data_IF_731203428461
#
_entry.id   IF_731203428461
#
_cell.length_a   1.000
_cell.length_b   1.000
_cell.length_c   1.000
_cell.angle_alpha   90.00
_cell.angle_beta   90.00
_cell.angle_gamma   90.00
#
_symmetry.space_group_name_H-M   'P 1'
#
loop_
_entity.id
_entity.type
_entity.pdbx_description
1 polymer ?
#
# COMPACT_ATOMS: atom_id res chain seq x y z
N UNK A 1 77.47 26.62 -48.60
CA UNK A 1 76.86 27.43 -46.92
C UNK A 1 76.99 26.32 -46.56
N UNK A 2 77.46 26.46 -45.40
CA UNK A 2 77.59 25.21 -44.29
C UNK A 2 77.01 26.11 -42.91
N UNK A 3 76.04 26.21 -42.22
CA UNK A 3 75.17 26.58 -40.92
C UNK A 3 75.48 25.79 -39.66
N UNK A 4 76.67 26.33 -39.55
CA UNK A 4 77.29 25.94 -37.88
C UNK A 4 76.30 25.59 -36.61
N UNK A 5 75.74 24.80 -36.24
CA UNK A 5 75.11 24.54 -35.27
C UNK A 5 76.02 25.29 -33.69
N UNK A 6 75.80 26.25 -33.53
CA UNK A 6 76.40 26.47 -31.89
C UNK A 6 75.34 25.94 -30.36
N UNK A 7 76.48 25.00 -29.95
CA UNK A 7 75.12 24.64 -28.50
C UNK A 7 74.89 25.73 -27.76
N UNK A 8 73.68 25.21 -27.26
CA UNK A 8 73.33 26.28 -25.98
C UNK A 8 74.06 26.25 -25.01
N UNK A 9 74.53 27.53 -24.46
CA UNK A 9 75.12 28.57 -23.56
C UNK A 9 74.52 27.69 -22.24
N UNK A 10 75.06 27.72 -20.71
CA UNK A 10 75.11 26.61 -19.63
C UNK A 10 73.62 27.49 -19.10
N UNK A 11 73.87 28.80 -18.90
CA UNK A 11 72.40 29.04 -18.38
C UNK A 11 71.04 29.01 -19.18
N UNK A 12 70.83 28.93 -20.53
CA UNK A 12 69.78 28.62 -21.65
C UNK A 12 69.45 27.04 -20.99
N UNK A 13 70.36 26.14 -21.02
CA UNK A 13 70.40 24.69 -20.38
C UNK A 13 69.94 24.44 -19.13
N UNK A 14 70.08 25.48 -17.86
CA UNK A 14 69.41 25.21 -16.85
C UNK A 14 67.78 26.25 -16.73
N UNK A 15 67.64 26.64 -17.61
CA UNK A 15 66.35 27.26 -17.60
C UNK A 15 65.55 25.96 -18.36
N UNK A 16 65.59 25.41 -19.35
CA UNK A 16 64.91 24.73 -19.66
C UNK A 16 65.11 23.61 -19.02
N UNK A 17 66.17 23.30 -18.18
CA UNK A 17 65.65 21.92 -17.48
C UNK A 17 64.74 22.05 -16.12
N UNK A 18 64.83 23.58 -15.62
CA UNK A 18 63.67 24.06 -14.42
C UNK A 18 62.42 23.98 -15.22
N UNK A 19 62.39 24.30 -16.79
CA UNK A 19 60.66 24.48 -17.27
C UNK A 19 60.15 22.83 -17.54
N UNK A 20 61.09 22.00 -17.90
CA UNK A 20 61.03 20.67 -18.09
C UNK A 20 60.76 19.67 -16.60
N UNK A 21 60.96 20.53 -15.62
CA UNK A 21 60.74 19.87 -14.22
C UNK A 21 59.36 20.19 -13.90
N UNK A 22 58.95 21.61 -14.11
CA UNK A 22 57.67 22.59 -13.88
C UNK A 22 56.90 21.56 -15.02
N UNK A 23 57.03 21.61 -16.00
CA UNK A 23 56.18 20.58 -16.93
C UNK A 23 55.61 19.49 -16.26
N UNK A 24 56.67 18.53 -15.85
CA UNK A 24 56.43 17.59 -15.30
C UNK A 24 55.66 16.87 -14.49
N UNK A 25 56.30 17.96 -13.14
CA UNK A 25 55.34 18.15 -11.80
C UNK A 25 53.86 18.07 -12.05
N UNK A 26 53.39 19.53 -13.43
CA UNK A 26 52.15 19.33 -13.59
C UNK A 26 51.22 18.66 -14.04
N UNK A 27 51.76 17.76 -15.04
CA UNK A 27 51.97 16.18 -15.77
C UNK A 27 51.39 15.60 -14.76
N UNK A 28 52.37 15.28 -13.71
CA UNK A 28 52.27 14.33 -12.76
C UNK A 28 50.98 15.10 -11.37
N UNK A 29 50.79 16.19 -11.28
CA UNK A 29 49.40 16.58 -10.46
C UNK A 29 48.38 16.52 -10.91
N UNK A 30 48.21 16.71 -12.55
CA UNK A 30 46.99 16.88 -13.35
C UNK A 30 47.00 15.37 -12.99
N UNK A 31 47.38 14.55 -13.62
CA UNK A 31 46.81 12.99 -13.50
C UNK A 31 46.90 11.95 -12.20
N UNK A 32 47.62 12.76 -11.01
CA UNK A 32 46.99 12.56 -9.61
C UNK A 32 45.96 13.19 -9.80
N UNK A 33 45.63 13.93 -10.14
CA UNK A 33 43.86 14.65 -9.55
C UNK A 33 43.02 14.06 -10.26
N UNK A 34 43.33 13.74 -11.70
CA UNK A 34 42.15 12.93 -12.78
C UNK A 34 42.42 11.43 -12.00
N UNK A 35 43.21 11.17 -11.53
CA UNK A 35 43.00 9.63 -11.02
C UNK A 35 42.63 9.68 -9.47
N UNK A 36 42.26 10.32 -8.82
CA UNK A 36 42.13 10.75 -7.08
C UNK A 36 40.38 10.74 -7.51
N UNK A 37 39.82 11.70 -8.44
CA UNK A 37 39.10 12.32 -9.12
C UNK A 37 37.96 11.11 -10.00
N UNK A 38 38.65 10.61 -11.03
CA UNK A 38 37.97 9.50 -11.84
C UNK A 38 38.29 8.45 -11.89
N UNK A 39 39.39 7.78 -11.95
CA UNK A 39 40.02 6.32 -11.82
C UNK A 39 40.33 5.49 -10.39
N UNK A 40 39.64 6.58 -9.27
CA UNK A 40 39.61 5.59 -8.13
C UNK A 40 38.93 4.89 -7.87
N UNK A 41 38.72 3.71 -7.45
CA UNK A 41 37.25 2.26 -7.08
C UNK A 41 37.13 3.22 -6.41
N UNK A 42 35.75 3.27 -6.06
CA UNK A 42 34.84 3.50 -4.89
C UNK A 42 33.81 2.27 -4.54
N UNK A 43 34.04 2.22 -3.32
CA UNK A 43 33.11 0.64 -2.83
C UNK A 43 31.60 0.89 -3.04
N UNK A 44 30.68 0.89 -3.15
CA UNK A 44 29.03 1.10 -2.96
C UNK A 44 28.73 0.22 -2.31
N UNK A 45 28.07 0.12 -1.23
CA UNK A 45 26.80 -1.09 -0.51
C UNK A 45 25.79 -0.89 -0.85
N UNK A 46 25.25 -2.04 -2.11
CA UNK A 46 24.14 -2.07 -2.46
C UNK A 46 23.18 -2.28 -1.37
N UNK A 47 22.76 -2.48 -0.46
CA UNK A 47 21.92 -2.84 0.72
C UNK A 47 21.75 -1.85 1.79
N UNK A 48 22.58 -0.80 1.86
CA UNK A 48 22.28 0.28 2.76
C UNK A 48 21.21 0.92 2.93
N UNK A 49 21.18 1.24 1.54
CA UNK A 49 19.73 2.49 1.36
C UNK A 49 18.11 1.66 0.93
N UNK A 50 18.06 0.41 1.06
CA UNK A 50 17.24 -0.27 0.77
C UNK A 50 15.72 0.10 1.60
N UNK A 51 14.41 0.32 0.97
CA UNK A 51 13.82 0.57 1.49
C UNK A 51 12.62 -0.68 1.98
N UNK A 52 12.34 -1.68 3.24
CA UNK A 52 11.12 -2.79 2.81
C UNK A 52 10.06 -2.35 3.75
N UNK A 53 9.03 -2.93 2.60
CA UNK A 53 7.59 -2.22 2.81
C UNK A 53 6.84 -4.11 3.11
N UNK A 54 6.40 -4.12 4.18
CA UNK A 54 5.31 -5.35 3.90
C UNK A 54 3.91 -4.39 4.18
N UNK A 55 3.11 -5.83 4.11
CA UNK A 55 1.94 -6.04 3.55
C UNK A 55 0.94 -7.33 4.05
N UNK A 56 0.29 -6.98 5.27
CA UNK A 56 -0.81 -7.86 5.50
C UNK A 56 -0.09 -8.07 6.75
N UNK A 57 -0.41 -9.53 7.47
CA UNK A 57 -0.24 -10.28 8.86
C UNK A 57 0.75 -11.34 8.57
N UNK A 58 0.79 -11.64 10.03
CA UNK A 58 2.02 -12.46 10.20
C UNK A 58 1.15 -14.16 9.27
N UNK A 59 2.16 -14.75 8.52
CA UNK A 59 1.64 -15.91 7.94
C UNK A 59 0.67 -15.63 6.38
N UNK A 60 0.59 -14.32 6.33
CA UNK A 60 0.10 -13.88 4.69
C UNK A 60 0.93 -12.47 4.21
N UNK A 61 1.66 -12.14 5.06
CA UNK A 61 2.40 -10.83 4.55
C UNK A 61 3.22 -10.94 3.63
N UNK A 62 3.28 -9.88 2.63
CA UNK A 62 4.32 -10.08 1.55
C UNK A 62 5.15 -9.27 1.57
N UNK A 63 6.29 -8.51 0.84
CA UNK A 63 7.16 -7.94 1.32
C UNK A 63 7.60 -7.50 -0.20
N UNK A 64 7.99 -6.01 -0.39
CA UNK A 64 8.42 -5.24 -1.31
C UNK A 64 9.82 -4.50 -0.63
N UNK A 65 10.73 -4.41 -1.68
CA UNK A 65 11.84 -3.98 -1.28
C UNK A 65 12.24 -3.28 -2.64
N UNK A 66 12.66 -2.23 -2.33
CA UNK A 66 13.13 -1.16 -3.35
C UNK A 66 14.36 -0.30 -3.21
N UNK A 67 14.74 0.53 -3.57
CA UNK A 67 15.82 1.98 -3.26
C UNK A 67 15.06 2.88 -3.48
N UNK A 68 15.38 3.55 -2.00
CA UNK A 68 14.57 5.14 -1.48
C UNK A 68 15.46 5.72 -1.88
N UNK A 69 16.92 6.18 -2.11
CA UNK A 69 17.28 7.01 -2.73
C UNK A 69 17.97 7.48 -4.22
N UNK A 70 17.72 7.96 -5.14
CA UNK A 70 17.27 8.59 -6.11
C UNK A 70 18.19 9.83 -6.27
N UNK A 71 19.00 10.52 -5.62
CA UNK A 71 19.65 11.27 -5.91
C UNK A 71 20.83 11.33 -5.43
N UNK A 72 21.69 10.18 -6.47
CA UNK A 72 22.71 9.74 -6.44
C UNK A 72 23.87 10.94 -7.06
N UNK A 73 25.49 11.30 -6.98
CA UNK A 73 25.81 12.26 -7.65
C UNK A 73 25.80 11.51 -9.60
N UNK A 74 26.10 12.61 -10.50
CA UNK A 74 25.58 11.96 -11.73
C UNK A 74 26.17 10.82 -12.13
N UNK A 75 27.86 10.85 -11.87
CA UNK A 75 28.57 9.37 -12.19
C UNK A 75 28.11 8.08 -11.24
N UNK A 76 27.11 7.92 -10.47
CA UNK A 76 26.73 6.62 -9.82
C UNK A 76 25.15 6.36 -10.04
N UNK A 77 24.34 7.97 -10.90
CA UNK A 77 23.11 7.63 -10.64
C UNK A 77 22.91 6.44 -11.99
N UNK A 78 23.48 6.05 -13.18
CA UNK A 78 23.30 5.29 -13.77
C UNK A 78 23.47 3.86 -13.37
N UNK A 79 24.90 3.78 -12.71
CA UNK A 79 24.83 2.24 -12.23
C UNK A 79 24.17 1.84 -11.03
N UNK A 80 23.54 2.97 -10.29
CA UNK A 80 22.99 2.70 -9.43
C UNK A 80 21.30 2.32 -10.00
N UNK A 81 20.58 2.78 -11.00
CA UNK A 81 19.60 2.74 -11.53
C UNK A 81 19.19 1.21 -12.48
N UNK A 82 20.60 0.47 -12.80
CA UNK A 82 20.57 -0.80 -12.90
C UNK A 82 20.28 -1.50 -11.96
N UNK A 83 20.60 -1.17 -10.33
CA UNK A 83 20.65 -2.13 -9.36
C UNK A 83 18.81 -2.33 -9.62
N UNK A 84 18.64 -3.96 -8.93
CA UNK A 84 17.49 -4.69 -9.13
C UNK A 84 17.71 -5.40 -7.78
N UNK A 85 16.45 -5.74 -6.92
CA UNK A 85 16.31 -6.29 -5.54
C UNK A 85 15.88 -7.77 -6.08
N UNK A 86 16.12 -8.70 -5.36
CA UNK A 86 15.15 -10.00 -5.51
C UNK A 86 15.39 -10.35 -4.17
N UNK A 87 14.51 -10.85 -3.37
CA UNK A 87 13.66 -11.04 -1.93
C UNK A 87 13.08 -12.65 -1.93
N UNK A 88 13.54 -13.31 -1.25
CA UNK A 88 12.97 -14.56 -0.73
C UNK A 88 13.16 -14.89 0.16
N UNK A 89 11.48 -15.22 1.21
CA UNK A 89 10.40 -15.60 0.25
C UNK A 89 10.01 -14.26 0.08
N UNK A 90 9.05 -14.29 -0.71
CA UNK A 90 8.17 -12.97 -1.22
C UNK A 90 6.78 -12.52 0.02
N UNK A 91 6.01 -13.74 -0.31
CA UNK A 91 4.64 -13.99 0.16
C UNK A 91 4.93 -15.18 1.56
N UNK A 92 3.72 -14.88 2.43
CA UNK A 92 3.21 -15.71 3.70
C UNK A 92 4.48 -15.90 4.71
N UNK A 93 4.95 -14.15 4.61
CA UNK A 93 5.98 -14.11 5.72
C UNK A 93 5.36 -14.16 7.20
N UNK A 94 5.80 -14.45 8.16
CA UNK A 94 5.51 -14.49 9.75
C UNK A 94 6.52 -13.91 10.26
N UNK A 95 6.49 -13.32 11.32
CA UNK A 95 7.18 -13.24 12.46
C UNK A 95 8.37 -14.25 12.71
N UNK A 96 9.73 -13.72 12.94
CA UNK A 96 10.84 -14.61 13.01
C UNK A 96 11.44 -15.41 11.55
N UNK A 97 11.07 -15.34 10.29
CA UNK A 97 11.52 -15.92 9.13
C UNK A 97 12.17 -14.53 8.71
N UNK A 98 13.34 -15.57 8.14
CA UNK A 98 14.67 -14.90 7.47
C UNK A 98 14.24 -14.52 5.95
N UNK A 99 14.45 -12.89 5.93
CA UNK A 99 14.41 -12.30 4.48
C UNK A 99 15.81 -12.44 3.89
N UNK A 100 15.80 -13.01 2.69
CA UNK A 100 17.40 -13.04 2.08
C UNK A 100 16.75 -12.26 0.63
N UNK A 101 17.57 -10.88 1.10
CA UNK A 101 18.09 -9.66 0.02
C UNK A 101 19.11 -9.83 -0.90
N UNK A 102 19.21 -9.89 -2.26
CA UNK A 102 20.15 -10.31 -3.63
C UNK A 102 19.90 -9.09 -4.46
N UNK A 103 20.98 -8.18 -4.38
CA UNK A 103 21.34 -7.52 -5.32
C UNK A 103 21.48 -7.93 -6.54
N UNK A 104 21.27 -7.32 -7.97
CA UNK A 104 21.58 -7.49 -9.03
C UNK A 104 21.87 -5.93 -9.97
N UNK A 105 23.16 -6.25 -10.40
CA UNK A 105 23.88 -4.79 -11.27
C UNK A 105 24.31 -5.35 -12.43
N UNK A 106 24.17 -4.25 -13.31
CA UNK A 106 25.43 -4.31 -14.61
C UNK A 106 26.49 -4.13 -14.36
N UNK A 107 27.52 -5.10 -14.70
CA UNK A 107 28.76 -5.62 -14.12
C UNK A 107 29.67 -4.37 -14.99
N UNK A 108 29.22 -4.20 -16.56
CA UNK A 108 30.04 -3.09 -17.11
C UNK A 108 29.97 -2.14 -16.72
N UNK A 109 28.82 -1.16 -15.82
CA UNK A 109 28.73 -0.09 -15.39
C UNK A 109 29.64 0.09 -14.53
N UNK A 110 29.75 -1.15 -13.49
CA UNK A 110 30.73 -1.19 -12.16
C UNK A 110 31.47 -0.90 -12.88
N UNK A 111 32.57 -1.52 -14.04
CA UNK A 111 33.75 -1.60 -14.45
C UNK A 111 33.52 -0.33 -15.16
N UNK A 112 32.70 0.19 -15.89
CA UNK A 112 33.16 1.84 -16.45
C UNK A 112 33.24 2.92 -15.36
N UNK A 113 32.05 2.59 -14.51
CA UNK A 113 32.20 3.70 -13.08
C UNK A 113 33.29 3.38 -12.28
N UNK A 114 34.50 2.59 -12.52
CA UNK A 114 35.26 2.05 -11.06
C UNK A 114 34.33 2.01 -9.81
N UNK A 115 33.44 1.39 -9.57
CA UNK A 115 32.75 1.05 -8.43
C UNK A 115 32.66 -0.48 -8.52
N UNK A 116 32.96 -1.00 -7.25
CA UNK A 116 32.70 -2.13 -6.13
C UNK A 116 31.89 -2.02 -5.38
N UNK A 117 31.09 -2.85 -6.06
CA UNK A 117 29.78 -3.14 -5.10
C UNK A 117 29.84 -4.20 -4.12
N UNK A 118 29.30 -3.95 -3.09
CA UNK A 118 29.97 -4.50 -1.67
C UNK A 118 28.19 -4.27 -1.28
N UNK A 119 28.42 -5.94 0.10
CA UNK A 119 26.87 -6.53 0.50
C UNK A 119 25.86 -6.45 -0.58
N UNK A 120 26.05 -7.09 -1.07
CA UNK A 120 24.89 -7.40 -2.58
C UNK A 120 23.99 -8.54 -2.20
N UNK A 121 24.24 -9.11 -0.62
CA UNK A 121 23.01 -9.97 -0.16
C UNK A 121 23.28 -9.67 1.36
N UNK A 122 21.98 -9.28 1.91
CA UNK A 122 21.45 -8.93 3.36
C UNK A 122 20.50 -9.98 3.41
N UNK A 123 20.64 -10.43 4.99
CA UNK A 123 19.44 -11.37 5.49
C UNK A 123 18.64 -10.19 6.60
N UNK A 124 17.55 -10.38 6.85
CA UNK A 124 16.83 -9.84 7.75
C UNK A 124 16.05 -10.72 8.37
N UNK A 125 15.81 -10.60 9.85
CA UNK A 125 14.40 -11.45 10.50
C UNK A 125 13.17 -10.41 10.28
N UNK A 126 12.26 -11.30 10.10
CA UNK A 126 11.06 -10.19 10.27
C UNK A 126 10.28 -9.95 11.32
N UNK A 127 9.81 -8.91 11.55
CA UNK A 127 9.57 -8.84 13.23
C UNK A 127 8.19 -7.46 12.94
N UNK A 128 7.33 -7.71 14.31
CA UNK A 128 6.40 -6.62 14.23
C UNK A 128 5.59 -7.04 13.14
N UNK A 129 5.33 -8.05 12.56
CA UNK A 129 3.95 -8.31 11.67
C UNK A 129 2.95 -7.93 12.40
N UNK A 130 1.85 -7.23 11.90
CA UNK A 130 0.87 -7.72 12.52
C UNK A 130 -0.13 -9.26 12.94
N UNK A 131 -1.06 -9.57 13.60
CA UNK A 131 -1.53 -10.99 13.73
C UNK A 131 -2.55 -11.14 13.66
N UNK A 132 -3.23 -12.46 13.48
CA UNK A 132 -4.34 -12.56 13.53
C UNK A 132 -5.19 -12.23 15.01
N UNK A 133 -6.40 -11.66 15.28
CA UNK A 133 -6.54 -11.81 16.85
C UNK A 133 -7.50 -13.23 17.04
N UNK A 134 -6.80 -13.32 18.23
CA UNK A 134 -7.07 -15.07 18.67
C UNK A 134 -8.54 -15.32 19.26
N UNK A 135 -8.93 -14.16 19.22
CA UNK A 135 -10.79 -13.70 19.91
C UNK A 135 -11.31 -12.60 19.29
N UNK A 136 -12.71 -12.82 19.20
CA UNK A 136 -13.42 -11.68 19.10
C UNK A 136 -13.15 -10.14 19.87
N UNK A 137 -13.01 -10.65 21.48
CA UNK A 137 -12.77 -10.61 22.85
C UNK A 137 -11.19 -9.45 22.76
N UNK A 138 -10.52 -9.56 21.53
CA UNK A 138 -9.35 -8.48 21.64
C UNK A 138 -9.83 -7.32 21.13
N UNK A 139 -11.10 -7.48 20.42
CA UNK A 139 -11.93 -5.94 19.60
C UNK A 139 -11.44 -4.62 20.86
N UNK A 140 -10.62 -3.68 20.54
CA UNK A 140 -10.64 -2.54 21.61
C UNK A 140 -11.91 -1.68 21.31
N UNK A 141 -12.49 -1.10 22.24
CA UNK A 141 -13.56 -0.37 21.96
C UNK A 141 -13.40 0.91 21.19
N UNK A 142 -11.72 1.60 21.53
CA UNK A 142 -11.42 2.69 20.78
C UNK A 142 -11.62 2.08 19.57
N UNK A 143 -11.22 1.00 18.57
CA UNK A 143 -11.49 0.42 17.57
C UNK A 143 -12.82 0.33 16.63
N UNK A 144 -13.47 -0.12 17.41
CA UNK A 144 -14.91 -0.08 17.37
C UNK A 144 -15.78 1.40 17.21
N UNK A 145 -15.11 2.26 17.89
CA UNK A 145 -15.63 3.79 17.93
C UNK A 145 -15.10 4.23 16.34
N UNK A 146 -13.78 3.77 16.09
CA UNK A 146 -13.06 4.65 14.92
C UNK A 146 -14.14 4.14 14.01
N UNK A 147 -14.25 2.21 13.65
CA UNK A 147 -15.09 1.46 12.82
C UNK A 147 -16.65 2.66 12.63
N UNK A 148 -17.63 2.92 13.84
CA UNK A 148 -18.53 3.66 13.72
C UNK A 148 -18.32 4.97 12.88
N UNK A 149 -17.28 6.08 12.94
CA UNK A 149 -16.71 6.97 12.36
C UNK A 149 -16.29 6.65 10.81
N UNK A 150 -16.05 6.07 10.53
CA UNK A 150 -15.19 5.87 9.15
C UNK A 150 -16.81 4.76 8.53
N UNK A 151 -17.46 4.50 9.34
CA UNK A 151 -19.12 3.94 8.51
C UNK A 151 -19.49 5.29 7.98
N UNK A 152 -19.94 6.21 9.26
CA UNK A 152 -20.74 7.28 9.00
C UNK A 152 -19.84 7.96 7.68
N UNK A 153 -18.86 8.29 7.79
CA UNK A 153 -18.07 8.93 6.74
C UNK A 153 -18.23 8.32 5.40
N UNK A 154 -18.34 6.95 5.21
CA UNK A 154 -18.25 6.39 4.02
C UNK A 154 -19.82 6.63 3.62
N UNK A 155 -20.73 6.45 4.26
CA UNK A 155 -22.27 6.39 4.00
C UNK A 155 -22.40 8.09 3.47
N UNK A 156 -21.85 8.89 4.43
CA UNK A 156 -22.28 10.41 4.07
C UNK A 156 -21.31 10.62 2.54
N UNK A 157 -20.63 10.19 2.07
CA UNK A 157 -19.84 10.27 0.87
C UNK A 157 -20.47 9.69 0.06
N UNK A 158 -20.75 8.68 0.00
CA UNK A 158 -21.62 7.78 -0.79
C UNK A 158 -22.79 7.59 -1.15
N UNK A 159 -23.51 8.29 -0.58
CA UNK A 159 -25.18 8.56 -0.29
C UNK A 159 -25.68 9.14 -1.36
N UNK A 160 -25.56 9.69 -2.12
CA UNK A 160 -26.12 10.27 -3.42
C UNK A 160 -25.90 9.07 -4.67
N UNK A 161 -24.78 8.26 -4.55
CA UNK A 161 -24.40 7.63 -5.35
C UNK A 161 -25.93 6.03 -5.17
N UNK A 162 -25.41 5.83 -3.33
CA UNK A 162 -27.09 4.57 -2.99
C UNK A 162 -27.63 4.86 -3.63
N UNK A 163 -28.41 6.28 -3.59
CA UNK A 163 -29.81 6.22 -3.47
C UNK A 163 -30.16 6.26 -4.99
N UNK A 164 -29.46 6.92 -5.98
CA UNK A 164 -29.29 6.77 -7.33
C UNK A 164 -29.11 5.50 -7.79
N UNK A 165 -28.29 4.92 -7.76
CA UNK A 165 -27.71 3.34 -7.94
C UNK A 165 -28.58 2.05 -7.56
N UNK A 166 -29.00 2.24 -5.85
CA UNK A 166 -29.12 0.77 -5.58
C UNK A 166 -30.78 0.69 -5.25
N UNK A 167 -31.39 1.97 -4.83
CA UNK A 167 -32.49 2.07 -5.30
C UNK A 167 -33.72 1.57 -7.00
N UNK A 168 -33.18 0.34 -7.26
CA UNK A 168 -34.01 0.07 -8.62
C UNK A 168 -35.60 -0.10 -8.42
N UNK A 169 -36.34 -0.02 -7.76
CA UNK A 169 -37.90 -0.03 -7.19
C UNK A 169 -38.28 1.35 -7.70
N UNK A 170 -37.44 2.12 -7.60
CA UNK A 170 -38.14 3.95 -8.15
C UNK A 170 -37.97 4.17 -9.65
N UNK A 171 -38.93 4.82 -10.28
CA UNK A 171 -38.77 5.12 -11.37
C UNK A 171 -37.78 5.58 -12.00
N UNK A 172 -37.14 5.70 -12.98
CA UNK A 172 -35.72 6.01 -13.60
C UNK A 172 -35.70 7.02 -13.75
N UNK A 173 -36.35 8.23 -13.41
CA UNK A 173 -36.11 9.90 -13.40
C UNK A 173 -36.26 10.39 -11.98
N UNK A 174 -37.01 9.27 -11.10
CA UNK A 174 -37.20 9.55 -9.65
C UNK A 174 -35.64 10.08 -9.13
N UNK A 175 -36.02 11.04 -8.43
CA UNK A 175 -34.85 11.72 -7.42
C UNK A 175 -34.93 11.45 -6.02
N UNK A 176 -34.42 10.51 -5.75
CA UNK A 176 -34.41 9.46 -4.41
C UNK A 176 -33.99 10.04 -3.16
N UNK A 177 -35.09 10.58 -2.00
CA UNK A 177 -34.73 11.34 -1.12
C UNK A 177 -34.39 10.58 0.39
N UNK A 178 -33.50 10.57 0.97
CA UNK A 178 -33.03 10.16 2.20
C UNK A 178 -33.84 9.92 3.28
N UNK A 179 -34.80 9.05 3.87
CA UNK A 179 -35.67 9.21 5.13
C UNK A 179 -35.10 8.56 6.13
N UNK A 180 -34.49 7.68 6.25
CA UNK A 180 -33.85 6.76 7.67
C UNK A 180 -32.29 6.46 7.04
N UNK A 181 -31.53 6.76 8.21
CA UNK A 181 -30.17 5.71 8.02
C UNK A 181 -30.00 4.92 9.41
N UNK A 182 -30.25 3.72 9.44
CA UNK A 182 -30.14 3.21 10.97
C UNK A 182 -28.96 1.75 10.54
N UNK A 183 -28.05 2.16 11.80
CA UNK A 183 -27.30 0.59 11.85
C UNK A 183 -27.93 -0.55 12.50
N UNK A 184 -28.39 -1.28 11.86
CA UNK A 184 -28.87 -2.91 11.97
C UNK A 184 -27.81 -3.37 12.70
N UNK A 185 -26.99 -3.88 12.55
CA UNK A 185 -26.39 -5.31 12.72
C UNK A 185 -24.72 -4.83 12.49
N UNK A 186 -23.61 -5.32 13.60
CA UNK A 186 -22.43 -5.57 13.42
C UNK A 186 -22.01 -6.65 13.53
N UNK A 187 -20.65 -7.33 12.48
CA UNK A 187 -20.73 -8.84 12.25
C UNK A 187 -19.32 -9.03 12.52
N UNK A 188 -18.36 -9.42 13.47
CA UNK A 188 -17.41 -9.97 13.11
C UNK A 188 -16.97 -11.20 12.53
N UNK A 189 -16.38 -11.21 11.29
CA UNK A 189 -16.70 -12.61 10.51
C UNK A 189 -14.96 -12.89 10.48
N UNK A 190 -14.61 -14.53 11.33
CA UNK A 190 -13.14 -14.69 11.81
C UNK A 190 -13.34 -16.05 10.71
N UNK A 191 -11.85 -15.82 9.65
CA UNK A 191 -12.27 -16.56 8.52
C UNK A 191 -11.64 -17.43 9.05
N UNK A 192 -12.45 -18.91 8.64
CA UNK A 192 -11.71 -20.40 8.61
C UNK A 192 -10.43 -21.10 8.22
N UNK A 193 -9.68 -20.18 7.15
CA UNK A 193 -8.28 -20.42 6.58
C UNK A 193 -7.40 -19.15 7.08
N UNK A 194 -6.22 -19.15 7.26
CA UNK A 194 -5.20 -17.79 7.19
C UNK A 194 -5.23 -17.29 5.58
N UNK A 195 -5.45 -17.86 4.65
CA UNK A 195 -5.43 -17.44 3.26
C UNK A 195 -6.33 -16.49 3.28
N UNK A 196 -7.48 -16.31 4.16
CA UNK A 196 -8.51 -15.35 4.18
C UNK A 196 -8.51 -14.63 5.40
N UNK A 197 -9.07 -13.00 5.25
CA UNK A 197 -8.86 -11.78 5.95
C UNK A 197 -10.10 -12.01 6.59
N UNK A 198 -9.53 -11.65 8.56
CA UNK A 198 -10.80 -11.21 9.43
C UNK A 198 -11.12 -9.95 8.38
N UNK A 199 -12.71 -9.85 8.99
CA UNK A 199 -13.24 -8.32 8.70
C UNK A 199 -14.41 -7.90 9.62
N UNK A 200 -14.83 -7.16 9.74
CA UNK A 200 -15.99 -6.53 10.35
C UNK A 200 -17.12 -6.52 8.97
N UNK A 201 -18.31 -6.44 9.05
CA UNK A 201 -19.71 -5.74 8.57
C UNK A 201 -20.31 -5.59 9.29
N UNK A 202 -20.81 -3.78 9.07
CA UNK A 202 -21.64 -3.12 8.95
C UNK A 202 -22.85 -3.49 8.07
N UNK A 203 -24.13 -3.12 8.73
CA UNK A 203 -25.72 -3.06 8.19
C UNK A 203 -26.56 -2.45 8.20
N UNK A 204 -26.58 -1.55 6.91
CA UNK A 204 -27.60 -0.20 7.04
C UNK A 204 -28.71 -0.53 6.60
N UNK A 205 -29.86 -0.28 7.87
CA UNK A 205 -31.38 -0.29 6.94
C UNK A 205 -31.26 1.30 5.82
N UNK A 206 -31.20 1.53 4.95
CA UNK A 206 -31.18 2.98 4.43
C UNK A 206 -33.30 2.97 3.70
N UNK A 207 -33.93 3.87 4.17
CA UNK A 207 -35.00 4.37 3.57
C UNK A 207 -35.12 5.47 2.86
N UNK A 208 -35.43 5.09 1.50
CA UNK A 208 -35.27 6.60 0.81
C UNK A 208 -37.18 6.38 0.41
N UNK A 209 -37.29 7.59 -0.31
CA UNK A 209 -38.81 8.18 -0.22
C UNK A 209 -38.14 8.29 -1.97
N UNK A 210 -39.21 7.83 -2.68
CA UNK A 210 -38.90 8.22 -4.70
C UNK A 210 -39.88 8.06 -5.17
N UNK A 211 -40.38 8.62 -6.71
CA UNK A 211 -41.61 8.14 -7.67
C UNK A 211 -41.87 6.52 -7.88
N UNK A 212 -42.22 5.54 -7.80
CA UNK A 212 -42.92 4.98 -8.58
C UNK A 212 -43.70 4.88 -10.05
N UNK A 213 -43.55 4.20 -10.48
CA UNK A 213 -44.87 4.14 -11.67
C UNK A 213 -45.58 3.49 -11.42
N UNK A 214 -47.32 3.30 -10.64
CA UNK A 214 -47.82 2.33 -10.39
C UNK A 214 -49.10 1.75 -11.09
N UNK A 215 -49.26 2.35 -12.51
CA UNK A 215 -49.74 1.87 -13.71
C UNK A 215 -49.22 1.55 -14.48
N UNK A 216 -49.78 0.09 -15.04
CA UNK A 216 -49.25 -0.80 -16.60
C UNK A 216 -49.59 -0.02 -17.61
N UNK A 217 -50.63 0.90 -17.84
CA UNK A 217 -50.72 1.70 -18.99
C UNK A 217 -50.99 3.02 -18.44
N UNK A 218 -49.49 3.35 -19.27
CA UNK A 218 -49.02 4.53 -19.42
C UNK A 218 -48.71 5.03 -18.12
N UNK A 219 -48.05 6.58 -17.53
CA UNK A 219 -47.14 7.11 -16.07
C UNK A 219 -48.29 7.31 -15.41
N UNK A 220 -48.08 6.63 -14.44
CA UNK A 220 -49.12 7.09 -13.11
C UNK A 220 -47.74 7.36 -11.94
N UNK A 221 -47.24 8.26 -11.71
CA UNK A 221 -46.46 8.16 -10.47
C UNK A 221 -47.44 8.82 -9.20
N UNK A 222 -46.48 7.81 -8.00
CA UNK A 222 -46.61 8.03 -6.64
C UNK A 222 -45.35 8.06 -5.72
N UNK A 223 -45.35 8.80 -4.76
CA UNK A 223 -44.51 8.28 -3.99
C UNK A 223 -44.33 7.28 -2.78
N UNK A 224 -43.51 6.77 -3.22
CA UNK A 224 -43.27 5.30 -1.61
C UNK A 224 -42.08 5.45 -1.50
N UNK A 225 -41.92 4.78 -0.15
CA UNK A 225 -40.72 4.71 0.53
C UNK A 225 -40.55 2.73 0.20
N UNK A 226 -39.28 2.80 -0.02
CA UNK A 226 -38.27 1.78 0.00
C UNK A 226 -37.22 1.72 0.91
N UNK A 227 -36.76 0.06 1.24
CA UNK A 227 -35.48 0.14 2.52
C UNK A 227 -35.34 -0.50 1.81
N UNK A 228 -33.48 -0.35 1.54
CA UNK A 228 -32.50 -1.45 1.24
C UNK A 228 -31.70 -1.62 2.11
N UNK A 229 -30.82 -2.64 2.61
CA UNK A 229 -30.34 -3.67 3.22
C UNK A 229 -29.16 -3.28 2.73
N UNK A 230 -27.34 -1.85 3.07
CA UNK A 230 -26.65 -1.65 2.86
C UNK A 230 -25.58 -2.18 3.25
N UNK A 231 -24.87 -2.91 3.00
CA UNK A 231 -23.53 -3.38 4.06
C UNK A 231 -22.08 -3.02 3.54
N UNK A 232 -21.31 -2.14 4.54
CA UNK A 232 -19.98 -1.79 4.47
C UNK A 232 -18.92 -2.88 5.32
N UNK A 233 -18.42 -3.12 4.14
CA UNK A 233 -17.35 -4.36 5.16
C UNK A 233 -16.19 -3.21 5.27
N UNK A 234 -15.17 -4.04 6.27
CA UNK A 234 -14.03 -3.01 6.88
C UNK A 234 -12.81 -4.37 6.91
N UNK A 235 -12.39 -4.87 5.79
CA UNK A 235 -11.52 -5.85 5.58
C UNK A 235 -10.10 -5.85 6.35
N UNK A 236 -9.65 -6.94 6.53
CA UNK A 236 -7.74 -7.09 6.74
C UNK A 236 -7.76 -6.51 8.99
N UNK A 237 -8.69 -6.92 9.09
CA UNK A 237 -8.80 -6.48 11.02
C UNK A 237 -7.91 -7.90 11.29
N UNK A 238 -7.12 -6.83 11.94
CA UNK A 238 -5.62 -7.36 12.46
C UNK A 238 -5.50 -6.74 13.89
N UNK A 239 -4.17 -7.57 14.54
CA UNK A 239 -3.80 -6.75 16.29
C UNK A 239 -3.23 -5.47 15.80
N UNK A 240 -3.04 -4.90 14.39
CA UNK A 240 -2.39 -3.13 13.90
C UNK A 240 -4.17 -2.57 14.52
N UNK A 241 -4.90 -3.27 14.40
CA UNK A 241 -6.01 -1.60 14.68
C UNK A 241 -6.27 -0.81 13.58
N UNK A 242 -5.44 -0.83 12.51
CA UNK A 242 -5.54 -0.07 11.36
C UNK A 242 -6.60 -0.53 10.47
N UNK A 243 -7.51 0.69 9.81
CA UNK A 243 -8.18 0.79 8.79
C UNK A 243 -8.04 1.94 7.94
N UNK A 244 -7.33 0.52 6.35
CA UNK A 244 -6.91 1.71 5.24
C UNK A 244 -8.20 1.84 4.64
N UNK A 245 -8.34 3.01 4.06
CA UNK A 245 -9.48 3.20 3.32
C UNK A 245 -9.57 2.04 1.88
N UNK A 246 -8.52 1.92 1.35
CA UNK A 246 -8.92 1.26 0.16
C UNK A 246 -9.42 -0.38 0.86
N UNK A 247 -10.00 -0.62 2.07
CA UNK A 247 -10.18 -2.05 2.56
C UNK A 247 -11.72 -1.61 3.15
N UNK A 248 -11.91 -0.72 2.95
CA UNK A 248 -13.14 -0.44 3.61
C UNK A 248 -14.17 -0.22 1.93
N UNK A 249 -15.28 -0.82 1.67
CA UNK A 249 -16.26 -0.72 0.48
C UNK A 249 -17.50 -1.03 1.01
N UNK A 250 -18.78 -0.71 0.32
CA UNK A 250 -20.02 -0.63 0.55
C UNK A 250 -20.86 -1.29 -0.56
N UNK A 251 -21.74 -2.35 -0.47
CA UNK A 251 -22.70 -3.28 -1.29
C UNK A 251 -24.22 -3.26 -1.00
N UNK A 252 -25.03 -2.87 -1.92
CA UNK A 252 -26.09 -3.66 -1.12
C UNK A 252 -26.38 -5.15 -1.41
N UNK A 253 -26.65 -5.32 0.10
CA UNK A 253 -27.07 -6.74 0.21
C UNK A 253 -28.02 -7.41 -0.22
N UNK A 254 -27.80 -8.76 -1.38
CA UNK A 254 -28.59 -9.27 -1.97
C UNK A 254 -28.65 -10.65 -1.46
N UNK A 255 -30.31 -10.61 -0.96
CA UNK A 255 -30.73 -11.75 -0.22
C UNK A 255 -31.82 -12.36 -1.08
N UNK A 256 -32.22 -13.59 -1.02
CA UNK A 256 -33.45 -14.69 -2.07
C UNK A 256 -34.69 -14.14 -1.11
N UNK A 257 -35.89 -14.10 -1.88
CA UNK A 257 -37.10 -14.17 -1.50
C UNK A 257 -37.49 -12.57 -0.23
N UNK A 258 -38.65 -12.75 -0.14
CA UNK A 258 -39.00 -11.38 1.33
C UNK A 258 -38.97 -11.77 2.23
N UNK A 259 -37.72 -11.63 2.48
CA UNK A 259 -37.08 -11.80 3.67
C UNK A 259 -37.08 -10.27 4.64
N UNK A 260 -37.97 -10.45 6.08
CA UNK A 260 -37.51 -9.36 7.19
C UNK A 260 -36.60 -9.63 7.91
N UNK A 261 -35.14 -8.58 7.52
CA UNK A 261 -33.94 -8.84 7.65
C UNK A 261 -34.09 -7.84 8.98
N UNK A 262 -35.25 -6.85 9.72
CA UNK A 262 -35.29 -6.28 10.53
C UNK A 262 -35.47 -7.74 11.98
N UNK A 263 -35.86 -8.77 11.76
CA UNK A 263 -35.65 -9.77 12.36
C UNK A 263 -34.31 -10.32 12.11
N UNK A 264 -33.64 -10.26 13.57
CA UNK A 264 -32.51 -10.77 13.94
C UNK A 264 -32.26 -12.49 13.46
N UNK A 265 -33.37 -13.02 14.09
CA UNK A 265 -32.82 -14.53 13.56
C UNK A 265 -32.93 -14.84 12.27
N UNK A 266 -33.65 -14.30 11.27
CA UNK A 266 -34.18 -14.30 9.66
C UNK A 266 -32.52 -13.54 9.11
N UNK A 267 -31.98 -12.75 9.78
CA UNK A 267 -30.85 -12.02 9.28
C UNK A 267 -29.52 -12.57 9.47
N UNK A 268 -29.44 -13.51 10.74
CA UNK A 268 -28.67 -14.19 11.32
C UNK A 268 -28.39 -15.61 10.35
N UNK A 269 -29.46 -16.34 9.69
CA UNK A 269 -29.49 -17.31 9.14
C UNK A 269 -29.77 -16.89 7.43
N UNK A 270 -29.41 -15.61 6.89
CA UNK A 270 -28.48 -14.91 5.60
C UNK A 270 -27.22 -15.40 6.01
N UNK A 271 -26.86 -14.45 6.94
CA UNK A 271 -25.30 -14.02 7.34
C UNK A 271 -24.86 -15.51 7.20
N UNK A 272 -25.42 -16.61 8.32
CA UNK A 272 -24.82 -18.00 8.05
C UNK A 272 -24.75 -18.83 6.50
N UNK A 273 -25.74 -18.22 5.19
CA UNK A 273 -25.88 -19.50 4.73
C UNK A 273 -25.11 -18.66 3.50
N UNK A 274 -24.90 -17.42 3.39
CA UNK A 274 -23.88 -16.39 2.54
C UNK A 274 -22.54 -16.45 3.14
N UNK A 275 -21.94 -16.51 4.57
CA UNK A 275 -20.60 -16.51 4.26
C UNK A 275 -20.17 -17.70 5.46
N UNK A 276 -20.69 -18.80 6.24
CA UNK A 276 -20.48 -19.26 7.00
C UNK A 276 -19.58 -20.54 7.12
N UNK A 277 -19.66 -20.79 5.80
CA UNK A 277 -18.59 -21.81 5.23
C UNK A 277 -17.12 -21.29 5.71
N UNK A 278 -16.95 -20.05 4.84
CA UNK A 278 -15.74 -19.27 4.89
C UNK A 278 -15.41 -18.90 6.12
N UNK A 279 -16.38 -18.10 7.15
CA UNK A 279 -15.97 -17.64 8.62
C UNK A 279 -16.54 -18.25 9.28
N UNK A 280 -16.42 -18.30 10.65
CA UNK A 280 -16.97 -18.12 11.65
C UNK A 280 -17.49 -16.71 12.47
N UNK A 281 -18.75 -16.68 12.52
CA UNK A 281 -19.82 -15.10 12.79
C UNK A 281 -20.34 -15.09 13.76
N UNK A 282 -19.43 -13.65 14.65
CA UNK A 282 -20.19 -13.49 16.17
C UNK A 282 -20.51 -12.15 15.61
N UNK A 283 -22.11 -12.25 16.40
CA UNK A 283 -22.96 -10.37 16.45
C UNK A 283 -22.48 -9.79 17.38
N UNK A 284 -21.64 -8.26 17.59
CA UNK A 284 -20.98 -7.25 18.10
C UNK A 284 -22.12 -6.61 18.49
N UNK A 285 -22.54 -6.46 19.55
CA UNK A 285 -23.49 -5.04 20.30
C UNK A 285 -22.80 -3.96 19.54
N UNK A 286 -24.16 -3.22 18.82
CA UNK A 286 -24.13 -2.22 18.87
C UNK A 286 -23.29 -0.51 19.41
N UNK A 287 -23.16 0.07 18.97
CA UNK A 287 -22.53 1.55 19.43
C UNK A 287 -24.12 1.73 20.27
N UNK A 288 -24.20 1.95 21.69
CA UNK A 288 -25.03 3.17 22.36
C UNK A 288 -24.17 4.42 22.24
N UNK A 289 -25.39 5.13 21.13
CA UNK A 289 -24.99 6.17 20.60
C UNK A 289 -25.69 7.55 22.01
N UNK A 290 -24.76 7.81 23.07
CA UNK A 290 -25.17 8.65 23.78
C UNK A 290 -25.34 10.20 23.06
N UNK A 291 -26.55 10.61 22.71
CA UNK A 291 -26.54 12.01 21.89
C UNK A 291 -26.36 13.01 22.83
N UNK A 292 -24.15 13.16 22.55
CA UNK A 292 -23.65 14.06 23.35
C UNK A 292 -24.79 15.44 22.95
N UNK A 293 -25.40 16.03 23.92
CA UNK A 293 -26.09 17.18 23.98
C UNK A 293 -25.30 18.19 23.50
#
# INVERSE_FOLDING_TARGET
MSTHFKPPGKEAMKSKTITSICMLAIIISLYATCYMLFFRTVDVDLTKDISIVYDGESGSASVKVFNSITDYNQRKQEFMDSVAYKVSPKKNLQNGDTLLISSTYNEDLADQYHIHPIHTIRKITVENLPERLSSVDELQPAFLKEINQRGTSYLKKNMEQILNEDFTDFYINSKPELQEQKLMYRIFMDANKKSNKDRILDIYAITAKGQVNVSAKGEKLEEKESTIYYMITYNEINTSFMLREENIYGEKLIYSGTKDLTNQKVFEKVIQNKYGKQFHITFLDLPVYTDDK
#
